data_IF_924740213741
#
_entry.id   IF_924740213741
#
_cell.length_a   1.000
_cell.length_b   1.000
_cell.length_c   1.000
_cell.angle_alpha   90.00
_cell.angle_beta   90.00
_cell.angle_gamma   90.00
#
_symmetry.space_group_name_H-M   'P 1'
#
loop_
_entity.id
_entity.type
_entity.pdbx_description
1 polymer ?
#
# COMPACT_ATOMS: atom_id res chain seq x y z
N UNK A 1 -3.46 2.13 -5.46
CA UNK A 1 -4.13 1.61 -3.98
C UNK A 1 -5.14 1.94 -4.11
N UNK A 2 -5.60 3.19 -3.87
CA UNK A 2 -7.10 4.29 -3.98
C UNK A 2 -8.02 3.65 -4.99
N UNK A 3 -7.94 3.69 -5.88
CA UNK A 3 -8.80 2.53 -6.91
C UNK A 3 -9.34 1.21 -6.16
N UNK A 4 -8.42 0.22 -6.09
CA UNK A 4 -9.02 -0.51 -5.21
C UNK A 4 -9.89 -0.60 -3.77
N UNK A 5 -9.54 0.17 -2.58
CA UNK A 5 -10.23 0.59 -1.98
C UNK A 5 -11.43 1.22 -2.04
N UNK A 6 -11.45 2.06 -3.20
CA UNK A 6 -12.46 2.42 -3.43
C UNK A 6 -13.70 1.56 -4.28
N UNK A 7 -13.15 0.67 -5.14
CA UNK A 7 -14.05 -0.60 -5.80
C UNK A 7 -14.25 -0.88 -4.79
N UNK A 8 -13.87 -2.10 -3.91
CA UNK A 8 -13.89 -2.31 -2.23
C UNK A 8 -15.34 -2.08 -1.81
N UNK A 9 -15.06 -0.65 -1.35
CA UNK A 9 -16.32 0.37 -0.92
C UNK A 9 -17.10 0.13 -1.94
N UNK A 10 -17.58 0.73 -2.90
CA UNK A 10 -18.24 0.41 -4.25
C UNK A 10 -19.34 -0.72 -4.25
N UNK A 11 -18.58 -1.89 -4.23
CA UNK A 11 -18.64 -3.00 -4.91
C UNK A 11 -19.84 -3.94 -2.94
N UNK A 12 -19.56 -2.93 -1.55
CA UNK A 12 -20.06 -3.61 -0.54
C UNK A 12 -21.45 -2.67 -0.39
N UNK A 13 -21.45 -1.23 -1.17
CA UNK A 13 -23.02 -0.52 -0.84
C UNK A 13 -23.71 -1.23 -2.05
N UNK A 14 -23.30 -1.63 -3.04
CA UNK A 14 -24.20 -2.32 -4.25
C UNK A 14 -24.61 -3.42 -3.74
N UNK A 15 -23.98 -4.21 -2.51
CA UNK A 15 -24.71 -5.34 -2.29
C UNK A 15 -25.25 -4.98 -0.51
N UNK A 16 -25.49 -3.72 -0.80
CA UNK A 16 -26.80 -3.32 0.50
C UNK A 16 -26.42 -3.43 1.48
N UNK A 17 -24.84 -3.84 1.93
CA UNK A 17 -24.28 -3.23 3.02
C UNK A 17 -24.43 -1.77 3.64
N UNK A 18 -24.85 -1.41 5.11
CA UNK A 18 -25.04 -0.09 5.62
C UNK A 18 -23.92 0.59 5.15
N UNK A 19 -23.85 2.22 4.96
CA UNK A 19 -23.09 2.50 5.05
C UNK A 19 -22.49 3.47 6.25
N UNK A 20 -21.55 2.50 6.91
CA UNK A 20 -20.75 2.79 8.55
C UNK A 20 -19.41 2.34 8.81
N UNK A 21 -18.87 2.49 9.66
CA UNK A 21 -17.77 2.59 10.23
C UNK A 21 -16.81 0.89 9.50
N UNK A 22 -17.94 0.13 10.41
CA UNK A 22 -17.43 -1.33 9.96
C UNK A 22 -17.22 -1.78 8.56
N UNK A 23 -18.55 -1.29 7.92
CA UNK A 23 -18.40 -1.67 6.65
C UNK A 23 -17.19 -0.78 5.82
N UNK A 24 -16.61 0.08 6.01
CA UNK A 24 -15.26 0.91 5.59
C UNK A 24 -14.06 0.17 6.00
N UNK A 25 -14.30 0.33 6.97
CA UNK A 25 -13.18 -1.25 7.66
C UNK A 25 -12.61 -2.30 6.82
N UNK A 26 -13.79 -3.13 6.66
CA UNK A 26 -13.60 -4.38 5.92
C UNK A 26 -13.52 -4.44 4.67
N UNK A 27 -14.08 -3.36 3.75
CA UNK A 27 -13.98 -2.52 2.49
C UNK A 27 -12.35 -2.03 2.08
N UNK A 28 -11.66 -1.98 3.34
CA UNK A 28 -10.38 -1.17 2.80
C UNK A 28 -9.45 -2.63 3.28
N UNK A 29 -9.89 -3.26 4.12
CA UNK A 29 -8.84 -4.48 4.50
C UNK A 29 -8.97 -5.58 3.15
N UNK A 30 -9.98 -5.62 2.26
CA UNK A 30 -10.78 -6.60 1.46
C UNK A 30 -9.24 -5.85 0.06
N UNK A 31 -9.74 -4.42 -0.03
CA UNK A 31 -8.97 -3.43 -1.09
C UNK A 31 -7.11 -3.69 -1.06
N UNK A 32 -6.79 -3.55 0.27
CA UNK A 32 -5.59 -3.78 0.83
C UNK A 32 -4.98 -4.67 0.64
N UNK A 33 -5.48 -6.18 0.77
CA UNK A 33 -4.60 -7.35 0.92
C UNK A 33 -4.83 -7.48 -0.73
N UNK A 34 -5.50 -7.49 -1.77
CA UNK A 34 -5.44 -7.45 -3.08
C UNK A 34 -3.89 -6.79 -3.94
N UNK A 35 -3.63 -5.84 -3.06
CA UNK A 35 -2.51 -5.12 -3.16
C UNK A 35 -0.62 -5.84 -2.85
N UNK A 36 -1.02 -6.65 -2.02
CA UNK A 36 0.10 -7.25 -0.89
C UNK A 36 0.98 -8.16 -2.02
N UNK A 37 0.27 -9.05 -2.64
CA UNK A 37 0.82 -9.70 -3.50
C UNK A 37 1.67 -9.61 -4.86
N UNK A 38 0.92 -8.50 -5.54
CA UNK A 38 1.85 -7.83 -6.56
C UNK A 38 3.25 -6.86 -5.90
N UNK A 39 3.11 -5.95 -4.36
CA UNK A 39 4.01 -5.25 -4.46
C UNK A 39 5.16 -6.33 -3.72
N UNK A 40 4.86 -7.32 -2.64
CA UNK A 40 5.75 -8.54 -2.65
C UNK A 40 6.26 -8.79 -3.62
N UNK A 41 5.64 -9.01 -4.86
CA UNK A 41 6.11 -9.72 -5.92
C UNK A 41 7.69 -8.68 -6.52
N UNK A 42 7.11 -7.32 -6.59
CA UNK A 42 7.89 -6.34 -6.66
C UNK A 42 9.30 -5.57 -6.31
N UNK A 43 9.03 -6.54 -5.04
CA UNK A 43 10.65 -6.20 -4.09
C UNK A 43 11.01 -7.59 -3.87
N UNK A 44 10.63 -8.67 -3.92
CA UNK A 44 10.97 -9.87 -4.31
C UNK A 44 11.98 -9.76 -4.99
N UNK A 45 11.90 -9.80 -6.11
CA UNK A 45 12.45 -9.36 -7.41
C UNK A 45 13.82 -8.37 -7.75
N UNK A 46 13.53 -7.35 -7.22
CA UNK A 46 14.19 -6.48 -7.22
C UNK A 46 15.49 -6.73 -6.06
N UNK A 47 15.03 -7.06 -4.78
CA UNK A 47 15.78 -7.53 -3.75
C UNK A 47 16.49 -8.75 -4.22
N UNK A 48 16.37 -9.38 -4.93
CA UNK A 48 17.26 -10.88 -5.97
C UNK A 48 18.09 -10.11 -6.88
N UNK A 49 17.56 -9.27 -7.90
CA UNK A 49 18.56 -8.34 -8.94
C UNK A 49 19.45 -8.17 -7.93
N UNK A 50 19.61 -6.99 -7.13
CA UNK A 50 20.45 -6.02 -6.49
C UNK A 50 20.86 -6.99 -5.58
N UNK A 51 20.72 -7.69 -4.68
CA UNK A 51 21.51 -8.29 -3.34
C UNK A 51 22.90 -8.79 -4.32
N UNK A 52 23.41 -9.81 -5.23
CA UNK A 52 24.22 -9.95 -5.64
C UNK A 52 25.39 -8.58 -5.44
N UNK A 53 25.07 -7.28 -6.29
CA UNK A 53 25.68 -6.38 -6.44
C UNK A 53 26.02 -5.34 -5.20
N UNK A 54 24.98 -5.82 -4.31
CA UNK A 54 25.52 -5.02 -2.99
C UNK A 54 25.97 -5.47 -2.17
N UNK A 55 26.49 -6.96 -2.65
CA UNK A 55 27.21 -7.97 -1.33
C UNK A 55 29.04 -8.13 -1.90
N UNK A 56 28.99 -8.05 -3.74
CA UNK A 56 30.25 -8.72 -4.30
C UNK A 56 31.07 -7.29 -3.97
N UNK A 57 32.21 -7.85 -3.49
CA UNK A 57 33.52 -7.15 -3.46
C UNK A 57 34.85 -7.11 -4.40
N UNK A 58 35.31 -5.98 -5.12
CA UNK A 58 35.92 -5.79 -6.56
C UNK A 58 35.67 -4.79 -6.72
N UNK A 59 36.57 -4.43 -7.59
CA UNK A 59 36.78 -3.43 -8.39
C UNK A 59 35.38 -2.98 -9.11
N UNK A 60 35.11 -1.70 -8.67
CA UNK A 60 34.06 -1.10 -9.02
C UNK A 60 32.47 -1.28 -8.34
N UNK A 61 32.97 -1.96 -7.39
CA UNK A 61 31.79 -2.03 -6.11
C UNK A 61 31.55 -1.03 -5.43
N UNK A 62 32.40 -0.49 -4.73
CA UNK A 62 32.09 1.02 -4.07
C UNK A 62 31.03 1.79 -5.09
N UNK A 63 31.11 2.43 -6.45
CA UNK A 63 30.16 2.94 -6.94
C UNK A 63 28.83 2.55 -6.96
N UNK A 64 29.21 0.99 -7.35
CA UNK A 64 27.90 0.15 -7.56
C UNK A 64 26.75 0.13 -6.80
N UNK A 65 27.28 -0.10 -5.30
CA UNK A 65 26.41 0.24 -3.86
C UNK A 65 26.01 1.17 -3.60
N UNK A 66 26.96 2.26 -4.01
CA UNK A 66 26.13 3.49 -3.65
C UNK A 66 24.98 4.07 -4.71
N UNK A 67 24.63 3.32 -5.42
CA UNK A 67 23.68 3.50 -6.46
C UNK A 67 22.39 2.29 -5.95
N UNK A 68 22.81 1.35 -5.68
CA UNK A 68 22.01 0.23 -4.80
C UNK A 68 21.20 0.36 -3.68
N UNK A 69 22.50 1.15 -2.63
CA UNK A 69 22.07 1.11 -1.26
C UNK A 69 20.82 2.02 -1.34
N UNK A 70 20.55 3.51 -1.81
CA UNK A 70 19.55 4.08 -1.78
C UNK A 70 18.00 3.40 -2.46
N UNK A 71 18.44 2.54 -3.58
CA UNK A 71 17.17 1.50 -4.27
C UNK A 71 16.59 0.47 -3.69
N UNK A 72 17.64 0.10 -3.07
CA UNK A 72 17.37 -1.07 -2.21
C UNK A 72 16.31 -0.37 -0.88
N UNK A 73 16.78 0.57 -0.29
CA UNK A 73 16.10 0.61 1.07
C UNK A 73 14.90 1.91 0.34
N UNK A 74 14.38 2.49 -1.04
CA UNK A 74 13.31 2.99 -1.48
C UNK A 74 12.78 2.04 -1.95
N UNK A 75 12.92 0.82 -2.16
CA UNK A 75 12.17 -0.03 -2.71
C UNK A 75 11.14 -0.97 -1.23
N UNK A 76 12.23 -0.96 -0.33
CA UNK A 76 11.32 -1.52 0.77
C UNK A 76 10.60 -0.26 1.61
N UNK A 77 11.08 0.62 1.62
CA UNK A 77 10.43 1.63 2.39
C UNK A 77 9.05 1.99 1.59
N UNK A 78 9.15 2.17 0.40
CA UNK A 78 8.43 2.90 0.00
C UNK A 78 6.83 2.53 -0.17
N UNK A 79 6.86 0.84 -0.63
CA UNK A 79 5.75 0.22 -0.32
C UNK A 79 5.05 -0.29 0.84
N UNK A 80 5.85 -0.32 2.12
CA UNK A 80 5.71 -0.44 2.78
C UNK A 80 4.63 0.91 3.52
N UNK A 81 5.14 2.11 3.67
CA UNK A 81 4.28 3.53 2.98
C UNK A 81 3.44 3.44 2.89
N UNK A 82 3.00 2.91 1.68
CA UNK A 82 2.09 3.01 0.99
C UNK A 82 1.04 2.24 1.69
N UNK A 83 1.66 0.88 1.66
CA UNK A 83 0.05 -0.35 2.21
C UNK A 83 -0.27 1.09 3.63
N UNK A 84 0.33 1.29 4.35
CA UNK A 84 -0.06 1.88 5.61
C UNK A 84 -0.68 3.62 5.52
N UNK A 85 -0.36 4.30 4.85
CA UNK A 85 -0.60 5.48 4.52
C UNK A 85 -1.56 5.71 3.79
N UNK A 86 -1.80 5.03 2.66
CA UNK A 86 -3.00 5.05 1.91
C UNK A 86 -4.16 4.59 2.37
N UNK A 87 -4.42 3.63 3.36
CA UNK A 87 -5.36 3.22 3.82
C UNK A 87 -6.03 4.00 4.76
N UNK A 88 -4.68 4.41 5.95
CA UNK A 88 -5.35 5.22 6.62
C UNK A 88 -5.93 6.63 6.49
N UNK A 89 -4.96 6.84 5.26
CA UNK A 89 -5.54 8.20 4.75
C UNK A 89 -6.84 8.04 3.94
N UNK A 90 -7.42 7.30 3.31
CA UNK A 90 -8.52 6.64 2.80
C UNK A 90 -9.74 6.56 4.48
N UNK A 91 -8.97 5.70 4.96
CA UNK A 91 -10.27 5.92 6.40
C UNK A 91 -10.56 7.34 6.74
N UNK A 92 -9.35 7.88 7.52
CA UNK A 92 -9.65 9.01 7.98
C UNK A 92 -10.57 9.82 7.47
N UNK A 93 -10.33 10.50 5.82
CA UNK A 93 -10.84 11.15 4.96
C UNK A 93 -12.32 10.53 4.89
N UNK A 94 -13.25 9.47 4.31
CA UNK A 94 -14.21 8.57 4.40
C UNK A 94 -14.75 8.46 5.94
N UNK A 95 -14.50 8.37 6.95
CA UNK A 95 -15.08 8.57 8.53
C UNK A 95 -15.48 9.96 8.77
N UNK A 96 -14.90 11.07 8.34
CA UNK A 96 -15.39 12.38 8.23
C UNK A 96 -16.74 12.69 7.69
N UNK A 97 -16.70 12.27 6.23
CA UNK A 97 -17.72 12.11 5.34
C UNK A 97 -18.97 11.42 6.36
N UNK A 98 -18.82 10.43 6.68
CA UNK A 98 -19.89 9.26 7.38
C UNK A 98 -20.59 10.34 8.70
N UNK A 99 -19.68 11.02 9.21
CA UNK A 99 -20.06 11.60 10.40
C UNK A 99 -20.87 12.65 10.09
N UNK A 100 -20.29 13.00 9.26
CA UNK A 100 -21.14 14.83 8.89
C UNK A 100 -22.89 13.95 8.13
N UNK A 101 -22.91 13.26 7.34
CA UNK A 101 -24.24 12.84 7.33
C UNK A 101 -25.12 12.26 8.15
N UNK A 102 -24.36 11.92 9.12
CA UNK A 102 -24.91 11.55 10.60
C UNK A 102 -25.37 12.99 11.28
N UNK A 103 -24.97 13.67 11.46
CA UNK A 103 -25.60 15.39 12.10
C UNK A 103 -26.14 16.26 11.34
N UNK A 104 -26.66 15.72 10.63
CA UNK A 104 -27.78 16.43 9.43
C UNK A 104 -29.14 15.60 9.25
N UNK A 105 -28.95 14.60 10.35
CA UNK A 105 -30.54 13.84 10.44
C UNK A 105 -30.98 14.11 12.32
#
# INVERSE_FOLDING_TARGET
>A
MLLYLRHAWEQRLASGAPEDVSTLQEAIYEGAVQRVRPKAMTVAVILAGLFPLFVGAGAGSEVMQRIAAPMLGGMLTAPVLSMVVIPAAFYLVRRRGLRAARGDQ
#
